data_IF_050277230766
#
_entry.id   IF_050277230766
#
_cell.length_a   1.000
_cell.length_b   1.000
_cell.length_c   1.000
_cell.angle_alpha   90.00
_cell.angle_beta   90.00
_cell.angle_gamma   90.00
#
_symmetry.space_group_name_H-M   'P 1'
#
loop_
_entity.id
_entity.type
_entity.pdbx_description
1 polymer ?
#
# COMPACT_ATOMS: atom_id res chain seq x y z
N UNK A 1 2.74 7.14 -18.02
CA UNK A 1 2.13 7.90 -16.86
C UNK A 1 2.23 6.89 -15.79
N UNK A 2 3.39 5.69 -15.12
CA UNK A 2 3.17 4.77 -14.12
C UNK A 2 4.24 5.30 -13.12
N UNK A 3 2.92 6.21 -12.18
CA UNK A 3 3.12 6.40 -10.87
C UNK A 3 2.74 5.25 -10.44
N UNK A 4 2.38 4.37 -9.15
CA UNK A 4 1.80 3.41 -8.47
C UNK A 4 0.73 3.04 -9.18
N UNK A 5 0.16 2.22 -10.82
CA UNK A 5 -0.37 2.43 -11.64
C UNK A 5 -1.43 3.34 -11.20
N UNK A 6 -2.28 4.56 -11.41
CA UNK A 6 -2.94 5.13 -11.54
C UNK A 6 -4.16 4.82 -12.07
N UNK A 7 -4.17 3.58 -12.35
CA UNK A 7 -5.72 2.24 -12.87
C UNK A 7 -6.10 1.94 -11.45
N UNK A 8 -5.30 1.71 -10.63
CA UNK A 8 -5.84 1.10 -8.94
C UNK A 8 -6.06 1.82 -8.23
N UNK A 9 -5.96 3.57 -8.23
CA UNK A 9 -6.33 4.50 -7.37
C UNK A 9 -8.20 4.99 -7.81
N UNK A 10 -8.88 5.25 -6.93
CA UNK A 10 -10.32 5.85 -7.11
C UNK A 10 -9.99 7.38 -6.63
N UNK A 11 -10.68 8.20 -7.49
CA UNK A 11 -10.65 9.79 -6.77
C UNK A 11 -11.88 9.68 -6.69
N UNK A 12 -12.61 9.99 -5.50
CA UNK A 12 -13.64 10.72 -5.33
C UNK A 12 -13.63 12.24 -4.83
N UNK A 13 -14.68 13.17 -5.89
CA UNK A 13 -13.82 14.42 -5.57
C UNK A 13 -15.79 14.81 -4.34
N UNK A 14 -14.90 15.01 -3.11
CA UNK A 14 -15.70 16.36 -2.55
C UNK A 14 -17.35 15.73 -2.10
N UNK A 15 -17.61 15.11 -0.78
CA UNK A 15 -18.68 15.92 0.21
C UNK A 15 -18.47 15.47 1.59
N UNK A 16 -18.90 16.44 2.87
CA UNK A 16 -18.43 15.92 3.88
C UNK A 16 -18.84 14.75 4.59
N UNK A 17 -18.94 14.39 5.48
CA UNK A 17 -19.61 13.56 6.90
C UNK A 17 -20.48 13.03 6.10
N UNK A 18 -20.31 11.30 5.45
CA UNK A 18 -20.78 10.61 4.64
C UNK A 18 -22.67 10.05 5.04
N UNK A 19 -23.55 10.98 5.06
CA UNK A 19 -25.02 10.74 5.40
C UNK A 19 -25.86 10.27 3.93
N UNK A 20 -24.98 10.23 3.01
CA UNK A 20 -25.68 10.31 1.65
C UNK A 20 -25.84 8.87 1.20
N UNK A 21 -26.50 7.77 0.98
CA UNK A 21 -26.68 6.12 0.25
C UNK A 21 -26.72 6.14 -1.11
N UNK A 22 -26.72 7.67 -2.15
CA UNK A 22 -26.05 7.70 -3.21
C UNK A 22 -24.73 7.67 -3.12
N UNK A 23 -24.07 8.45 -2.08
CA UNK A 23 -22.19 8.38 -1.90
C UNK A 23 -22.28 7.06 -1.91
N UNK A 24 -22.40 6.77 -1.18
CA UNK A 24 -22.07 4.94 -0.39
C UNK A 24 -21.93 4.10 -1.62
N UNK A 25 -22.96 4.47 -2.68
CA UNK A 25 -23.05 3.47 -4.25
C UNK A 25 -21.38 4.24 -4.73
N UNK A 26 -21.28 4.93 -5.16
CA UNK A 26 -20.21 5.77 -5.99
C UNK A 26 -18.78 5.03 -5.51
N UNK A 27 -18.82 5.18 -3.98
CA UNK A 27 -17.98 4.70 -3.57
C UNK A 27 -17.40 3.18 -3.82
N UNK A 28 -18.53 2.87 -3.57
CA UNK A 28 -18.60 1.39 -4.12
C UNK A 28 -18.03 0.90 -5.02
N UNK A 29 -18.70 1.41 -6.07
CA UNK A 29 -18.37 1.55 -8.29
C UNK A 29 -16.86 1.78 -8.08
N UNK A 30 -16.87 3.27 -7.45
CA UNK A 30 -15.18 3.43 -7.54
C UNK A 30 -13.73 2.88 -7.12
N UNK A 31 -13.84 2.48 -6.09
CA UNK A 31 -13.55 1.27 -5.01
C UNK A 31 -13.22 -0.04 -6.26
N UNK A 32 -14.59 -0.37 -6.30
CA UNK A 32 -14.92 -1.82 -7.48
C UNK A 32 -13.59 -2.93 -7.08
N UNK A 33 -12.74 -3.61 -7.90
CA UNK A 33 -11.84 -4.37 -7.28
C UNK A 33 -10.57 -3.90 -7.03
N UNK A 34 -10.45 -2.57 -6.44
CA UNK A 34 -8.96 -1.87 -6.44
C UNK A 34 -8.86 -1.86 -4.50
N UNK A 35 -7.57 -1.95 -4.06
CA UNK A 35 -7.26 -2.08 -2.76
C UNK A 35 -7.04 -0.50 -1.81
N UNK A 36 -6.95 0.14 -2.83
CA UNK A 36 -6.81 1.57 -2.71
C UNK A 36 -7.45 3.09 -3.06
N UNK A 37 -7.84 3.66 -2.38
CA UNK A 37 -9.00 4.76 -3.04
C UNK A 37 -8.23 6.08 -2.20
N UNK A 38 -7.85 6.95 -2.68
CA UNK A 38 -7.75 8.27 -2.31
C UNK A 38 -8.88 9.04 -2.36
N UNK A 39 -9.51 9.66 -1.31
CA UNK A 39 -10.81 10.74 -0.88
C UNK A 39 -10.18 12.43 -1.11
N UNK A 40 -10.33 12.84 -2.03
CA UNK A 40 -9.60 14.27 -2.22
C UNK A 40 -10.60 14.97 -1.39
N UNK A 41 -8.95 15.68 -0.33
CA UNK A 41 -9.51 16.56 0.74
C UNK A 41 -10.10 15.87 1.65
N UNK A 42 -10.24 13.94 1.88
CA UNK A 42 -10.39 13.79 3.16
C UNK A 42 -8.95 12.47 3.82
N UNK A 43 -8.69 11.94 3.04
CA UNK A 43 -7.28 11.16 2.82
C UNK A 43 -7.60 10.09 1.98
N UNK A 44 -7.63 8.31 2.59
CA UNK A 44 -7.52 7.68 2.03
C UNK A 44 -8.14 6.30 2.28
N UNK A 45 -8.87 5.36 1.49
CA UNK A 45 -9.55 4.42 2.25
C UNK A 45 -8.57 2.76 1.30
N UNK A 46 -8.03 2.21 2.45
CA UNK A 46 -7.54 0.66 1.82
C UNK A 46 -8.21 -0.68 2.39
N UNK A 47 -8.20 -1.23 1.67
CA UNK A 47 -8.47 -2.81 1.95
C UNK A 47 -7.99 -3.43 1.26
N UNK A 48 -7.70 -4.54 2.36
CA UNK A 48 -6.67 -5.59 2.18
C UNK A 48 -7.68 -7.08 2.29
N UNK A 49 -6.84 -8.35 1.54
CA UNK A 49 -7.45 -9.42 1.97
C UNK A 49 -7.56 -10.31 3.61
N UNK A 50 -6.08 -9.15 3.85
CA UNK A 50 -5.84 -9.47 5.24
C UNK A 50 -5.73 -8.44 6.30
N UNK A 51 -5.42 -7.99 7.50
CA UNK A 51 -4.79 -6.97 8.24
C UNK A 51 -3.15 -6.73 7.81
N UNK A 52 -2.86 -7.32 7.39
CA UNK A 52 -1.20 -6.96 6.78
C UNK A 52 -1.06 -6.83 5.98
N UNK A 53 -1.73 -7.33 4.71
CA UNK A 53 -2.09 -6.52 3.33
C UNK A 53 -2.58 -5.40 2.97
N UNK A 54 -3.76 -4.89 4.11
CA UNK A 54 -4.01 -3.81 4.22
C UNK A 54 -2.88 -2.87 4.79
N UNK A 55 -2.33 -3.14 5.51
CA UNK A 55 -1.31 -2.49 6.36
C UNK A 55 0.18 -2.22 5.73
N UNK A 56 0.21 -3.12 5.00
CA UNK A 56 1.17 -2.80 3.68
C UNK A 56 1.14 -1.73 2.94
N UNK A 57 -0.10 -2.34 2.28
CA UNK A 57 -0.64 -0.66 0.96
C UNK A 57 -0.43 0.67 1.70
N UNK A 58 -1.23 0.78 2.87
CA UNK A 58 -1.08 1.47 3.87
C UNK A 58 0.21 2.60 3.90
N UNK A 59 1.10 1.37 4.54
CA UNK A 59 2.35 2.21 4.68
C UNK A 59 3.00 2.74 3.33
N UNK A 60 3.20 1.44 2.49
CA UNK A 60 3.45 1.77 1.16
C UNK A 60 2.69 3.69 0.38
N UNK A 61 1.46 3.68 0.37
CA UNK A 61 0.45 4.90 -0.08
C UNK A 61 1.23 5.92 0.63
N UNK A 62 1.47 5.89 2.48
CA UNK A 62 2.10 7.35 3.01
C UNK A 62 3.23 7.60 2.28
N UNK A 63 4.66 6.69 2.88
CA UNK A 63 5.63 7.03 1.70
C UNK A 63 5.64 7.33 0.37
N UNK A 64 4.84 6.82 -0.47
CA UNK A 64 4.84 7.59 -1.93
C UNK A 64 3.61 8.86 -1.73
N UNK A 65 3.06 9.22 -1.10
CA UNK A 65 2.81 10.94 -0.92
C UNK A 65 3.77 11.34 -0.20
N UNK A 66 4.88 11.22 1.01
CA UNK A 66 5.64 11.49 1.50
C UNK A 66 6.72 12.25 0.63
N UNK A 67 7.02 11.02 -0.33
CA UNK A 67 8.04 11.26 -1.44
C UNK A 67 7.80 12.42 -2.36
N UNK A 68 6.20 12.06 -2.82
CA UNK A 68 5.76 12.67 -4.17
C UNK A 68 5.88 14.37 -3.11
N UNK A 69 5.76 14.82 -2.04
CA UNK A 69 5.61 15.93 -1.61
C UNK A 69 7.28 16.27 -1.63
N UNK A 70 8.44 15.44 -0.98
CA UNK A 70 9.64 16.14 -1.35
C UNK A 70 10.25 16.30 -2.38
N UNK A 71 9.54 15.35 -3.42
CA UNK A 71 10.50 15.87 -4.93
C UNK A 71 9.80 16.62 -5.42
N UNK A 72 8.45 17.28 -5.08
CA UNK A 72 7.61 17.99 -5.85
C UNK A 72 7.10 19.45 -4.53
N UNK A 73 7.76 20.06 -3.98
CA UNK A 73 7.72 21.01 -3.17
C UNK A 73 6.62 22.07 -3.90
N UNK A 74 6.70 22.32 -4.54
CA UNK A 74 5.98 23.51 -5.16
C UNK A 74 4.67 23.41 -6.32
N UNK A 75 4.58 21.88 -6.85
CA UNK A 75 3.67 21.52 -6.92
C UNK A 75 3.64 21.79 -8.59
N UNK A 76 4.78 22.33 -9.13
CA UNK A 76 5.23 22.21 -10.63
C UNK A 76 6.19 21.20 -10.38
N UNK A 77 5.56 20.67 -12.17
CA UNK A 77 6.11 19.13 -12.38
C UNK A 77 7.95 19.31 -13.01
N UNK A 78 8.26 19.66 -11.77
CA UNK A 78 10.26 19.43 -11.84
C UNK A 78 10.46 18.28 -12.15
N UNK A 79 11.34 18.07 -13.51
CA UNK A 79 11.67 16.76 -13.78
C UNK A 79 11.93 15.25 -12.62
N UNK A 80 10.61 15.02 -12.37
CA UNK A 80 10.81 13.62 -11.69
C UNK A 80 11.64 12.53 -12.13
N UNK A 81 12.84 12.17 -12.39
CA UNK A 81 13.58 11.33 -13.22
C UNK A 81 12.58 10.13 -12.83
N UNK A 82 12.20 9.05 -13.53
CA UNK A 82 11.48 8.00 -13.78
C UNK A 82 12.52 7.57 -14.03
N UNK A 83 11.92 5.95 -13.17
CA UNK A 83 12.63 4.76 -14.13
C UNK A 83 11.80 4.06 -14.82
N UNK A 84 12.51 3.38 -15.63
CA UNK A 84 12.33 2.54 -16.93
C UNK A 84 11.20 1.75 -16.58
N UNK A 85 10.05 1.50 -17.76
CA UNK A 85 8.66 0.61 -17.55
C UNK A 85 9.49 -0.45 -17.30
N UNK A 86 10.61 -0.73 -17.75
CA UNK A 86 10.98 -2.63 -17.17
C UNK A 86 10.96 -2.78 -15.56
N UNK A 87 11.86 -1.46 -15.03
CA UNK A 87 12.12 -1.58 -13.39
C UNK A 87 11.00 -1.93 -12.63
N UNK A 88 10.04 -1.00 -13.16
CA UNK A 88 8.33 -0.54 -12.60
C UNK A 88 7.51 -1.94 -12.31
N UNK A 89 7.73 -2.48 -13.78
CA UNK A 89 7.04 -3.86 -13.78
C UNK A 89 8.11 -4.97 -13.00
N UNK A 90 8.98 -5.03 -12.91
CA UNK A 90 9.72 -5.45 -11.66
C UNK A 90 9.60 -5.81 -10.67
N UNK A 91 9.17 -4.39 -9.97
CA UNK A 91 9.29 -4.06 -8.62
C UNK A 91 7.68 -4.69 -8.20
N UNK A 92 7.04 -4.92 -9.38
CA UNK A 92 5.33 -4.94 -8.74
C UNK A 92 5.38 -6.18 -9.14
N UNK A 93 6.24 -7.32 -9.65
CA UNK A 93 6.06 -8.51 -9.56
C UNK A 93 6.14 -8.75 -8.04
N UNK A 94 7.89 -8.50 -7.71
CA UNK A 94 8.28 -8.42 -6.32
C UNK A 94 7.05 -8.02 -5.34
N UNK A 95 6.64 -7.02 -5.35
CA UNK A 95 5.54 -7.03 -4.51
C UNK A 95 4.21 -7.87 -4.06
N UNK A 96 4.24 -8.57 -5.34
CA UNK A 96 2.86 -9.48 -5.45
C UNK A 96 3.25 -10.65 -4.77
N UNK A 97 4.83 -11.09 -4.74
CA UNK A 97 5.13 -11.96 -4.23
C UNK A 97 5.27 -11.82 -2.71
N UNK A 98 5.11 -10.58 -2.20
CA UNK A 98 5.41 -10.37 -0.97
C UNK A 98 7.08 -10.49 -0.20
N UNK A 99 6.79 -10.72 1.52
CA UNK A 99 8.11 -11.16 1.90
C UNK A 99 9.09 -10.49 1.58
N UNK A 100 8.43 -8.96 1.48
CA UNK A 100 10.28 -7.66 1.07
C UNK A 100 11.33 -8.46 0.55
N UNK A 101 10.92 -9.56 -0.84
CA UNK A 101 12.21 -10.28 -1.75
C UNK A 101 12.56 -11.30 -0.77
N UNK A 102 12.36 -11.22 0.50
CA UNK A 102 13.40 -12.51 0.85
C UNK A 102 12.36 -14.07 0.89
N UNK A 103 11.24 -14.36 -0.07
CA UNK A 103 10.58 -15.50 -0.33
C UNK A 103 11.56 -15.87 -1.62
N UNK A 104 12.75 -16.44 -1.33
CA UNK A 104 13.55 -16.87 -2.17
C UNK A 104 14.13 -17.98 -1.84
N UNK A 105 14.52 -19.46 -2.68
CA UNK A 105 15.40 -20.33 -2.44
C UNK A 105 15.58 -21.11 -3.41
N UNK A 106 16.88 -20.87 -3.41
CA UNK A 106 17.61 -20.94 -4.69
C UNK A 106 17.05 -20.73 -6.44
N UNK A 107 17.00 -19.17 -5.62
CA UNK A 107 16.37 -18.28 -7.01
C UNK A 107 15.30 -18.43 -7.09
N UNK A 108 14.18 -19.10 -6.78
CA UNK A 108 12.78 -19.50 -7.07
C UNK A 108 11.96 -18.64 -5.77
N UNK A 109 11.07 -18.64 -6.25
CA UNK A 109 9.83 -17.71 -5.12
C UNK A 109 9.52 -19.24 -4.14
N UNK A 110 9.83 -18.86 -3.24
CA UNK A 110 8.89 -19.74 -2.34
C UNK A 110 7.99 -19.52 -1.35
N UNK A 111 6.41 -19.71 -1.56
CA UNK A 111 5.68 -19.10 -1.46
C UNK A 111 4.76 -19.32 0.13
N UNK A 112 5.69 -20.23 0.66
CA UNK A 112 5.42 -21.03 2.15
C UNK A 112 6.18 -20.10 3.30
N UNK A 113 7.01 -18.99 2.72
CA UNK A 113 7.66 -18.42 3.86
C UNK A 113 6.99 -17.14 4.30
N UNK A 114 6.33 -16.44 3.70
CA UNK A 114 5.75 -14.58 4.03
C UNK A 114 4.57 -14.96 2.79
N UNK A 115 3.28 -14.55 3.57
CA UNK A 115 2.21 -13.69 2.61
C UNK A 115 2.71 -12.65 2.37
N UNK A 116 1.91 -12.10 1.81
CA UNK A 116 2.02 -10.77 1.24
C UNK A 116 1.21 -9.87 2.55
N UNK A 117 2.47 -9.03 2.91
CA UNK A 117 2.43 -8.20 4.08
C UNK A 117 2.76 -8.59 5.83
N UNK A 118 2.82 -10.46 5.57
CA UNK A 118 2.83 -10.58 6.62
C UNK A 118 4.26 -10.36 7.67
N UNK A 119 5.27 -10.24 7.03
CA UNK A 119 6.77 -10.05 7.08
C UNK A 119 6.97 -8.85 8.11
N UNK A 120 6.62 -7.76 6.60
CA UNK A 120 6.78 -5.88 7.16
C UNK A 120 6.10 -6.23 8.42
N UNK A 121 4.23 -6.73 8.84
CA UNK A 121 3.47 -6.85 9.94
C UNK A 121 3.89 -7.40 10.93
N UNK A 122 4.81 -8.36 11.35
CA UNK A 122 5.62 -8.70 11.94
C UNK A 122 7.04 -8.44 12.48
N UNK A 123 7.47 -7.40 11.84
CA UNK A 123 8.48 -7.10 12.01
C UNK A 123 7.89 -5.13 12.59
N UNK A 124 6.66 -4.66 12.16
CA UNK A 124 6.13 -3.70 13.28
C UNK A 124 5.62 -4.19 14.76
N UNK A 125 5.19 -5.10 14.74
CA UNK A 125 4.46 -5.77 15.77
C UNK A 125 5.71 -6.09 17.10
N UNK A 126 7.01 -6.45 16.22
CA UNK A 126 8.22 -6.61 17.26
C UNK A 126 8.88 -5.08 17.81
N UNK A 127 8.52 -3.97 16.81
CA UNK A 127 8.88 -3.07 17.20
C UNK A 127 7.99 -2.26 18.20
N UNK A 128 6.65 -2.45 18.32
CA UNK A 128 5.58 -1.85 19.18
C UNK A 128 5.67 -2.80 20.39
N UNK A 129 6.12 -4.07 20.57
CA UNK A 129 6.30 -4.66 21.61
C UNK A 129 7.75 -4.32 22.35
N UNK A 130 8.37 -3.85 21.92
CA UNK A 130 10.05 -3.30 21.83
C UNK A 130 9.81 -2.42 22.74
N UNK A 131 8.81 -1.35 22.37
CA UNK A 131 8.00 0.27 22.60
C UNK A 131 7.31 -0.51 23.86
N UNK A 132 6.77 -1.16 24.75
CA UNK A 132 6.43 -1.22 25.29
C UNK A 132 4.64 -1.29 25.22
N UNK A 133 4.54 -1.52 23.98
CA UNK A 133 2.54 -1.79 23.83
C UNK A 133 1.93 -2.93 24.07
N UNK A 134 2.78 -4.01 24.25
CA UNK A 134 2.44 -5.30 24.34
C UNK A 134 1.18 -6.02 23.64
N UNK A 135 1.79 -6.15 22.36
CA UNK A 135 0.76 -6.20 21.41
C UNK A 135 -0.21 -7.48 21.04
N UNK A 136 0.44 -8.13 21.72
CA UNK A 136 0.05 -9.84 22.20
C UNK A 136 -0.04 -10.83 21.01
N UNK A 137 0.70 -10.09 19.77
CA UNK A 137 0.98 -10.99 18.80
C UNK A 137 1.95 -12.08 18.63
N UNK A 138 1.28 -13.21 17.92
CA UNK A 138 1.41 -14.63 17.94
C UNK A 138 2.86 -14.28 16.80
N UNK A 139 4.20 -14.85 16.76
CA UNK A 139 5.26 -14.57 15.69
C UNK A 139 4.97 -16.14 14.96
N UNK A 140 5.31 -16.07 14.27
CA UNK A 140 5.75 -17.42 13.56
C UNK A 140 6.91 -18.10 14.13
N UNK A 141 6.98 -19.34 14.39
CA UNK A 141 8.08 -20.40 14.65
C UNK A 141 9.54 -20.33 13.31
N UNK A 142 10.30 -20.05 13.32
CA UNK A 142 11.58 -20.43 12.49
C UNK A 142 11.89 -21.60 12.20
#
# INVERSE_FOLDING_TARGET
MHQISLQKLCHVAKTGILVDEAEKKSIIADLAEKHVMILRNHGFVICGVTIEHAFLLAYHLILACETQIRCCPNGENQQVIRTSKEAQEQVEQVVKIGGGGVNRIDGKVDPKKWQIGELEWEAYMRNMDRNGYKTGHQYKNW
#
